data_IF_846293970157
#
_entry.id   IF_846293970157
#
_cell.length_a   1.000
_cell.length_b   1.000
_cell.length_c   1.000
_cell.angle_alpha   90.00
_cell.angle_beta   90.00
_cell.angle_gamma   90.00
#
_symmetry.space_group_name_H-M   'P 1'
#
loop_
_entity.id
_entity.type
_entity.pdbx_description
1 polymer ?
#
# COMPACT_ATOMS: atom_id res chain seq x y z
N UNK A 1 2.21 11.32 -6.61
CA UNK A 1 0.54 10.88 -6.05
C UNK A 1 1.00 10.12 -4.58
N UNK A 2 -0.22 11.07 -3.66
CA UNK A 2 0.10 10.15 -2.10
C UNK A 2 -0.64 8.92 -2.19
N UNK A 3 -0.33 7.86 -1.59
CA UNK A 3 -1.79 7.24 -1.44
C UNK A 3 -2.37 7.27 -0.08
N UNK A 4 -4.16 6.89 -0.05
CA UNK A 4 -4.13 7.06 1.44
C UNK A 4 -4.53 5.37 1.58
N UNK A 5 -4.49 5.24 3.36
CA UNK A 5 -4.33 4.39 3.63
C UNK A 5 -5.58 3.02 3.08
N UNK A 6 -6.45 3.27 2.70
CA UNK A 6 -7.52 2.51 2.39
C UNK A 6 -7.25 2.27 0.75
N UNK A 7 -6.65 3.18 -0.13
CA UNK A 7 -6.04 2.67 -1.34
C UNK A 7 -4.85 1.55 -0.96
N UNK A 8 -4.23 2.09 -0.08
CA UNK A 8 -3.02 0.71 0.23
C UNK A 8 -3.52 -0.63 0.72
N UNK A 9 -4.35 -0.22 1.29
CA UNK A 9 -5.07 -1.26 2.08
C UNK A 9 -5.51 -2.62 0.80
N UNK A 10 -6.58 -1.50 -0.20
CA UNK A 10 -6.86 -2.23 -1.41
C UNK A 10 -6.17 -2.75 -2.04
N UNK A 11 -4.59 -2.04 -2.47
CA UNK A 11 -3.57 -2.95 -3.21
C UNK A 11 -3.07 -3.62 -2.62
N UNK A 12 -2.67 -4.32 -1.29
CA UNK A 12 -2.19 -5.08 -0.90
C UNK A 12 -3.11 -6.42 -0.30
N UNK A 13 -4.26 -6.67 -0.51
CA UNK A 13 -5.30 -7.43 -0.94
C UNK A 13 -5.48 -7.91 -1.84
N UNK A 14 -4.95 -7.04 -3.12
CA UNK A 14 -5.42 -7.22 -4.81
C UNK A 14 -6.93 -6.53 -5.00
N UNK A 15 -7.39 -5.81 -4.16
CA UNK A 15 -9.04 -6.01 -3.92
C UNK A 15 -9.50 -4.66 -5.15
N UNK A 16 -10.31 -5.96 -5.55
CA UNK A 16 -10.93 -5.13 -6.80
C UNK A 16 -11.49 -3.62 -6.62
N UNK A 17 -11.98 -3.51 -5.54
CA UNK A 17 -11.80 -2.00 -4.81
C UNK A 17 -11.05 -1.33 -5.78
N UNK A 18 -9.93 -1.36 -5.89
CA UNK A 18 -8.89 -0.08 -6.85
C UNK A 18 -9.03 0.06 -7.73
N UNK A 19 -9.48 1.78 -7.74
CA UNK A 19 -9.71 2.42 -8.83
C UNK A 19 -8.57 2.12 -9.84
N UNK A 20 -8.72 1.74 -11.36
CA UNK A 20 -7.97 1.49 -12.37
C UNK A 20 -7.11 2.45 -12.57
N UNK A 21 -7.66 3.66 -12.84
CA UNK A 21 -6.73 4.77 -12.73
C UNK A 21 -5.54 4.56 -12.12
N UNK A 22 -6.01 4.20 -10.64
CA UNK A 22 -5.28 4.50 -9.45
C UNK A 22 -4.08 2.95 -9.75
N UNK A 23 -4.13 2.02 -10.29
CA UNK A 23 -3.39 0.70 -10.85
C UNK A 23 -2.27 1.41 -12.10
N UNK A 24 -2.88 1.81 -13.20
CA UNK A 24 -2.33 2.74 -13.96
C UNK A 24 -1.50 3.99 -13.85
N UNK A 25 -1.81 4.62 -12.41
CA UNK A 25 -0.92 5.80 -12.41
C UNK A 25 0.48 5.14 -11.47
N UNK A 26 -0.02 3.78 -10.76
CA UNK A 26 1.20 3.37 -9.95
C UNK A 26 1.76 2.07 -11.12
N UNK A 27 1.70 2.49 -12.11
CA UNK A 27 2.32 1.36 -13.17
C UNK A 27 3.25 2.49 -14.38
N UNK A 28 2.93 3.36 -13.92
CA UNK A 28 3.11 4.46 -14.97
C UNK A 28 5.09 5.08 -14.22
N UNK A 29 5.87 4.61 -15.08
CA UNK A 29 6.92 4.94 -14.61
C UNK A 29 7.69 6.61 -14.43
N UNK A 30 6.58 7.29 -15.22
CA UNK A 30 6.71 8.53 -14.70
C UNK A 30 5.99 9.42 -14.01
N UNK A 31 5.48 8.49 -13.08
CA UNK A 31 4.31 8.77 -11.58
C UNK A 31 5.07 8.49 -10.56
N UNK A 32 6.16 8.98 -9.78
CA UNK A 32 6.29 8.60 -8.48
C UNK A 32 4.76 8.50 -7.11
N UNK A 33 5.07 7.49 -7.26
CA UNK A 33 3.55 7.15 -6.07
C UNK A 33 4.41 7.40 -4.48
N UNK A 34 3.82 7.87 -3.55
CA UNK A 34 4.19 7.90 -2.22
C UNK A 34 3.34 7.49 -1.15
N UNK A 35 3.64 6.93 -0.61
CA UNK A 35 2.89 6.05 1.07
C UNK A 35 3.26 6.55 2.24
N UNK A 36 2.25 7.27 3.07
CA UNK A 36 2.70 7.73 4.58
C UNK A 36 3.20 6.86 5.38
N UNK A 37 3.92 7.13 5.93
CA UNK A 37 4.90 6.01 7.49
C UNK A 37 3.56 5.98 8.01
N UNK A 38 2.34 6.80 8.68
CA UNK A 38 1.20 6.56 9.01
C UNK A 38 0.12 5.57 8.75
N UNK A 39 0.40 5.16 7.32
CA UNK A 39 -0.42 3.99 6.74
C UNK A 39 -0.01 2.74 7.17
N UNK A 40 1.35 2.29 6.90
CA UNK A 40 2.11 1.30 7.65
C UNK A 40 1.75 1.13 9.24
N UNK A 41 1.66 1.90 9.85
CA UNK A 41 0.91 1.48 11.26
C UNK A 41 -0.43 1.39 11.42
N UNK A 42 -1.56 1.60 10.86
CA UNK A 42 -2.53 1.69 10.46
C UNK A 42 -2.59 -0.03 9.72
N UNK A 43 -2.22 -0.60 8.86
CA UNK A 43 -1.76 -1.37 8.26
C UNK A 43 -1.79 -2.52 9.29
N UNK A 44 -0.77 -2.36 10.30
CA UNK A 44 -0.07 -3.32 11.52
C UNK A 44 -0.81 -3.78 12.42
N UNK A 45 -2.09 -2.26 12.60
CA UNK A 45 -2.97 -2.04 13.31
C UNK A 45 -4.18 -3.53 13.18
N UNK A 46 -4.85 -2.70 11.90
CA UNK A 46 -5.85 -3.91 11.29
C UNK A 46 -5.17 -5.69 11.21
N UNK A 47 -4.29 -5.44 11.30
CA UNK A 47 -3.70 -6.99 10.99
C UNK A 47 -3.51 -7.47 11.90
N UNK A 48 -3.18 -7.36 13.03
CA UNK A 48 -2.91 -7.15 14.30
C UNK A 48 -4.52 -7.59 15.39
N UNK A 49 -5.10 -6.88 14.90
CA UNK A 49 -6.73 -6.84 15.59
C UNK A 49 -7.44 -8.05 14.51
N UNK A 50 -6.81 -8.32 13.64
CA UNK A 50 -7.65 -9.56 12.77
C UNK A 50 -8.70 -9.24 11.98
N UNK A 51 -8.79 -7.55 11.44
CA UNK A 51 -10.01 -7.12 10.38
C UNK A 51 -8.87 -6.84 9.20
N UNK A 52 -7.81 -7.24 9.14
CA UNK A 52 -6.90 -7.55 7.64
C UNK A 52 -6.06 -8.82 7.68
N UNK A 53 -6.05 -9.75 6.81
CA UNK A 53 -5.80 -10.64 6.54
C UNK A 53 -4.65 -10.42 5.24
N UNK A 54 -3.68 -9.89 5.34
CA UNK A 54 -2.42 -10.19 4.15
C UNK A 54 -1.88 -11.80 3.44
N UNK A 55 -1.85 -11.58 2.54
CA UNK A 55 -1.04 -12.86 2.29
C UNK A 55 -0.32 -12.54 0.85
N UNK A 56 0.67 -12.70 1.44
CA UNK A 56 1.78 -12.72 2.48
C UNK A 56 1.64 -11.70 3.32
N UNK A 57 2.78 -12.31 4.56
CA UNK A 57 1.96 -11.28 5.67
C UNK A 57 2.86 -9.68 5.88
N UNK A 58 2.37 -8.65 6.31
CA UNK A 58 2.62 -7.58 6.07
C UNK A 58 3.78 -6.94 6.20
N UNK A 59 5.06 -7.86 7.15
CA UNK A 59 6.08 -7.45 6.79
C UNK A 59 7.12 -7.93 6.08
N UNK A 60 6.58 -9.20 4.81
CA UNK A 60 7.10 -9.61 4.15
C UNK A 60 6.34 -8.45 2.52
N UNK A 61 5.53 -8.09 2.94
CA UNK A 61 4.56 -7.20 2.06
C UNK A 61 5.20 -5.94 1.62
N UNK A 62 5.83 -4.90 2.99
CA UNK A 62 6.42 -4.09 3.11
C UNK A 62 7.78 -4.29 2.73
N UNK A 63 8.24 -5.59 2.73
CA UNK A 63 9.83 -5.15 1.76
C UNK A 63 9.55 -5.73 0.18
N UNK A 64 8.88 -6.34 -0.34
CA UNK A 64 8.11 -6.12 -1.78
C UNK A 64 8.25 -4.41 -2.16
N UNK A 65 7.11 -4.10 -1.57
CA UNK A 65 6.95 -2.62 -2.08
C UNK A 65 8.47 -1.71 -1.59
N UNK A 66 9.40 -1.56 -1.13
CA UNK A 66 10.54 -1.15 -0.98
C UNK A 66 11.70 -1.63 -1.80
N UNK A 67 11.54 -2.40 -2.71
CA UNK A 67 12.28 -2.90 -4.08
C UNK A 67 11.04 -2.15 -5.11
N UNK A 68 9.74 -1.72 -5.04
CA UNK A 68 9.01 -0.94 -5.75
C UNK A 68 9.29 0.21 -6.04
N UNK A 69 8.75 0.94 -7.43
CA UNK A 69 8.99 2.46 -7.21
C UNK A 69 7.92 3.49 -6.74
N UNK A 70 7.83 2.78 -5.25
CA UNK A 70 7.10 3.12 -3.82
C UNK A 70 7.84 4.06 -3.12
N UNK A 71 7.46 5.25 -2.79
CA UNK A 71 8.30 6.09 -1.63
C UNK A 71 7.56 6.03 -0.58
N UNK A 72 8.44 6.03 0.88
CA UNK A 72 7.79 6.03 1.75
C UNK A 72 8.25 7.58 1.87
N UNK A 73 7.11 8.35 2.83
CA UNK A 73 7.00 9.89 3.18
C UNK A 73 6.77 9.27 4.87
N UNK A 74 8.15 9.91 5.33
CA UNK A 74 8.23 10.56 7.10
C UNK A 74 7.08 11.70 7.23
N UNK A 75 5.65 11.88 6.80
CA UNK A 75 5.35 13.38 7.16
C UNK A 75 4.01 13.27 8.44
#
# INVERSE_FOLDING_TARGET
MLLDTHALVWYADKSAQLPEATKQLMADPHTTVYVSVVSFGELATLTNVGRLVLAPDLATWIAEIRVSSLQVLAI
#
